data_IF_547970880052
#
_entry.id   IF_547970880052
#
_cell.length_a   1.000
_cell.length_b   1.000
_cell.length_c   1.000
_cell.angle_alpha   90.00
_cell.angle_beta   90.00
_cell.angle_gamma   90.00
#
_symmetry.space_group_name_H-M   'P 1'
#
loop_
_entity.id
_entity.type
_entity.pdbx_description
1 polymer ?
#
# COMPACT_ATOMS: atom_id res chain seq x y z
N UNK A 1 -2.12 1.18 -5.27
CA UNK A 1 -1.38 0.25 -5.64
C UNK A 1 -2.30 -0.78 -6.52
N UNK A 2 -1.48 -1.82 -7.54
CA UNK A 2 -2.32 -2.78 -7.99
C UNK A 2 -1.58 -3.95 -7.80
N UNK A 3 -2.45 -5.49 -7.65
CA UNK A 3 -1.84 -6.34 -7.46
C UNK A 3 -1.88 -7.54 -8.91
N UNK A 4 -0.96 -7.92 -9.50
CA UNK A 4 -0.92 -9.11 -10.23
C UNK A 4 -1.36 -10.16 -9.66
N UNK A 5 -2.40 -11.12 -10.02
CA UNK A 5 -2.25 -12.66 -9.00
C UNK A 5 -2.55 -13.79 -9.97
N UNK A 6 -1.60 -14.75 -9.60
CA UNK A 6 -1.40 -16.33 -10.62
C UNK A 6 -2.81 -16.75 -9.85
N UNK A 7 -3.64 -17.09 -10.68
CA UNK A 7 -5.07 -17.85 -9.91
C UNK A 7 -5.24 -19.02 -9.72
N UNK A 8 -4.22 -20.26 -10.07
CA UNK A 8 -3.67 -21.63 -10.08
C UNK A 8 -2.89 -21.83 -8.68
N UNK A 9 -2.64 -20.63 -7.95
CA UNK A 9 -1.89 -20.53 -6.70
C UNK A 9 -2.40 -19.91 -5.51
N UNK A 10 -2.15 -20.53 -4.30
CA UNK A 10 -2.40 -19.76 -3.32
C UNK A 10 -1.38 -19.00 -2.48
N UNK A 11 -1.73 -17.48 -2.01
CA UNK A 11 -1.52 -16.86 -1.25
C UNK A 11 -2.24 -16.45 0.11
N UNK A 12 -2.84 -17.03 1.13
CA UNK A 12 -3.84 -16.79 2.09
C UNK A 12 -2.98 -16.43 3.31
N UNK A 13 -3.25 -15.27 3.87
CA UNK A 13 -2.47 -14.58 5.11
C UNK A 13 -3.62 -15.10 5.91
N UNK A 14 -3.08 -15.62 7.02
CA UNK A 14 -3.44 -16.92 8.17
C UNK A 14 -3.91 -15.92 9.24
N UNK A 15 -4.19 -14.60 9.35
CA UNK A 15 -4.99 -13.66 10.13
C UNK A 15 -6.25 -12.69 9.20
N UNK A 16 -6.19 -13.46 8.26
CA UNK A 16 -7.60 -13.05 7.21
C UNK A 16 -8.84 -13.83 7.93
N UNK A 17 -9.44 -13.41 8.62
CA UNK A 17 -10.49 -13.88 9.27
C UNK A 17 -11.55 -13.91 8.75
N UNK A 18 -11.57 -12.79 7.52
CA UNK A 18 -12.64 -11.83 6.97
C UNK A 18 -13.52 -12.98 5.80
N UNK A 19 -14.72 -12.96 6.76
CA UNK A 19 -15.59 -14.25 5.85
C UNK A 19 -16.03 -13.39 4.46
N UNK A 20 -16.26 -14.51 3.00
CA UNK A 20 -16.17 -14.06 2.17
C UNK A 20 -15.24 -12.96 1.12
N UNK A 21 -14.18 -12.77 1.20
CA UNK A 21 -13.25 -12.75 0.77
C UNK A 21 -13.62 -12.81 -0.44
N UNK A 22 -13.52 -11.91 -1.81
CA UNK A 22 -13.96 -11.97 -2.98
C UNK A 22 -13.00 -11.74 -4.07
N UNK A 23 -11.94 -11.44 -3.26
CA UNK A 23 -10.87 -10.97 -4.41
C UNK A 23 -9.75 -11.99 -4.90
N UNK A 24 -8.80 -12.58 -5.70
CA UNK A 24 -7.91 -13.85 -6.09
C UNK A 24 -6.94 -13.70 -5.47
N UNK A 25 -6.53 -14.23 -4.04
CA UNK A 25 -5.91 -14.87 -2.98
C UNK A 25 -4.57 -15.70 -3.27
N UNK A 26 -4.68 -15.94 -5.19
CA UNK A 26 -3.04 -16.39 -5.45
C UNK A 26 -1.80 -16.04 -4.77
N UNK A 27 -0.77 -16.01 -5.14
CA UNK A 27 -0.03 -15.33 -5.40
C UNK A 27 0.49 -14.17 -6.35
N UNK A 28 1.14 -13.48 -5.88
CA UNK A 28 1.39 -11.86 -6.73
C UNK A 28 2.29 -11.21 -6.02
N UNK A 29 2.49 -10.03 -7.17
CA UNK A 29 3.29 -9.31 -7.66
C UNK A 29 2.87 -7.69 -7.46
N UNK A 30 3.56 -6.93 -5.99
CA UNK A 30 2.63 -5.39 -6.05
C UNK A 30 2.96 -4.51 -7.02
N UNK A 31 2.13 -3.67 -7.44
CA UNK A 31 3.26 -2.44 -8.74
C UNK A 31 2.73 -1.31 -7.68
N UNK A 32 3.56 -0.68 -7.17
CA UNK A 32 3.46 0.66 -6.76
C UNK A 32 3.77 2.13 -7.30
N UNK A 33 2.81 2.46 -8.26
CA UNK A 33 2.86 4.18 -8.26
C UNK A 33 3.97 5.21 -7.30
N UNK A 34 5.06 5.84 -8.51
CA UNK A 34 5.40 6.38 -7.38
C UNK A 34 5.38 7.95 -8.36
N UNK A 35 4.79 9.11 -7.24
CA UNK A 35 3.91 10.38 -7.52
C UNK A 35 5.35 11.25 -7.88
N UNK A 36 5.15 12.44 -7.95
CA UNK A 36 6.05 13.19 -8.23
C UNK A 36 5.75 14.10 -6.44
N UNK A 37 6.78 14.70 -6.13
CA UNK A 37 6.33 15.30 -4.61
C UNK A 37 6.94 16.96 -4.85
N UNK A 38 6.57 17.78 -4.57
CA UNK A 38 6.97 19.16 -4.46
C UNK A 38 8.31 19.08 -4.37
N UNK A 39 9.51 20.36 -4.40
CA UNK A 39 10.69 20.13 -4.03
C UNK A 39 10.70 21.21 -2.44
N UNK A 40 9.57 21.83 -2.47
CA UNK A 40 9.32 22.31 -1.55
C UNK A 40 8.56 21.98 -0.24
N UNK A 41 9.38 22.35 0.79
CA UNK A 41 9.00 21.20 2.08
C UNK A 41 7.59 21.55 2.54
N UNK A 42 7.37 22.63 2.14
CA UNK A 42 5.54 22.65 3.16
C UNK A 42 4.43 22.29 1.86
N UNK A 43 4.75 22.85 0.77
CA UNK A 43 4.18 22.16 -0.56
C UNK A 43 4.19 20.70 -0.31
N UNK A 44 5.25 19.76 0.06
CA UNK A 44 5.44 18.71 -0.31
C UNK A 44 4.44 17.77 1.63
N UNK A 45 4.57 18.61 2.50
CA UNK A 45 4.26 18.49 3.99
C UNK A 45 2.68 18.87 3.37
N UNK A 46 2.32 19.46 2.43
CA UNK A 46 0.68 19.89 2.64
C UNK A 46 0.15 18.62 1.90
N UNK A 47 0.48 18.32 0.42
CA UNK A 47 0.03 17.03 -0.15
C UNK A 47 0.01 16.17 0.71
N UNK A 48 1.23 15.41 0.94
CA UNK A 48 1.21 14.13 2.18
C UNK A 48 0.32 14.36 2.80
N UNK A 49 -0.25 15.72 3.89
CA UNK A 49 -1.48 15.49 4.56
C UNK A 49 -2.74 15.41 3.61
N UNK A 50 -2.63 16.02 2.85
CA UNK A 50 -4.00 15.93 2.00
C UNK A 50 -4.05 14.06 1.38
N UNK A 51 -2.87 13.92 0.71
CA UNK A 51 -3.12 12.29 0.60
C UNK A 51 -3.46 11.35 1.67
N UNK A 52 -2.72 11.54 2.71
CA UNK A 52 -3.10 10.86 3.92
C UNK A 52 -4.47 10.84 4.80
N UNK A 53 -5.21 12.64 4.51
CA UNK A 53 -6.82 12.55 5.22
C UNK A 53 -7.65 12.23 4.09
N UNK A 54 -7.30 11.58 3.15
CA UNK A 54 -8.22 11.44 1.85
C UNK A 54 -8.19 9.69 1.79
N UNK A 55 -7.43 9.11 2.34
CA UNK A 55 -6.90 8.03 2.58
C UNK A 55 -7.52 7.36 3.92
N UNK A 56 -7.60 7.97 4.27
CA UNK A 56 -8.23 7.66 5.99
C UNK A 56 -9.48 7.99 5.88
N UNK A 57 -10.12 8.86 5.53
CA UNK A 57 -11.73 9.09 4.80
C UNK A 57 -12.18 7.84 3.83
N UNK A 58 -11.70 7.06 3.17
CA UNK A 58 -11.28 6.13 2.03
C UNK A 58 -11.77 5.26 2.74
N UNK A 59 -10.29 4.98 4.02
CA UNK A 59 -10.59 3.62 4.86
C UNK A 59 -11.97 3.38 5.80
N UNK A 60 -12.19 4.57 6.52
CA UNK A 60 -13.28 4.62 7.60
C UNK A 60 -14.70 4.23 6.99
N UNK A 61 -14.95 4.82 5.95
CA UNK A 61 -16.26 5.08 4.87
C UNK A 61 -15.96 3.57 4.16
N UNK A 62 -15.08 2.57 4.12
CA UNK A 62 -14.92 1.32 3.90
C UNK A 62 -15.76 0.19 4.86
N UNK A 63 -15.11 0.55 6.35
CA UNK A 63 -15.33 -0.12 7.21
C UNK A 63 -17.59 -0.74 7.44
N UNK A 64 -17.20 -1.62 7.87
CA UNK A 64 -18.72 -2.27 8.09
C UNK A 64 -18.64 -1.49 9.96
N UNK A 65 -19.76 -1.44 10.44
CA UNK A 65 -20.19 -1.04 11.75
C UNK A 65 -19.33 -1.93 12.45
N UNK A 66 -19.32 -3.11 13.17
CA UNK A 66 -18.50 -3.68 13.79
C UNK A 66 -17.25 -3.56 14.09
N UNK A 67 -16.50 -3.61 12.62
CA UNK A 67 -14.91 -2.90 12.71
C UNK A 67 -14.83 -1.53 13.11
N UNK A 68 -15.51 -0.20 12.58
CA UNK A 68 -16.21 0.80 12.71
C UNK A 68 -15.91 0.98 14.00
N UNK A 69 -16.88 0.45 14.79
CA UNK A 69 -17.05 0.45 16.21
C UNK A 69 -15.76 -0.16 16.97
N UNK A 70 -15.27 -0.78 16.76
CA UNK A 70 -14.32 -1.71 17.84
C UNK A 70 -13.06 -0.78 18.29
N UNK A 71 -13.28 -1.15 19.39
CA UNK A 71 -12.33 0.01 20.30
C UNK A 71 -12.27 -0.75 21.83
N UNK A 72 -11.01 -1.20 22.17
CA UNK A 72 -10.58 -1.38 23.52
C UNK A 72 -11.08 -1.02 24.47
N UNK A 73 -11.71 0.49 24.40
CA UNK A 73 -12.61 1.57 25.44
C UNK A 73 -14.14 1.52 24.98
N UNK A 74 -14.65 0.55 26.53
CA UNK A 74 -16.11 0.27 26.10
C UNK A 74 -17.16 1.89 25.87
N UNK A 75 -16.51 2.92 26.42
CA UNK A 75 -17.30 3.90 26.30
C UNK A 75 -16.92 4.46 24.75
N UNK A 76 -15.99 4.64 24.02
CA UNK A 76 -15.43 4.88 23.00
C UNK A 76 -16.37 4.40 21.98
N UNK A 77 -16.24 2.77 22.50
CA UNK A 77 -16.94 1.78 21.39
C UNK A 77 -18.71 2.05 21.57
N UNK A 78 -19.19 2.41 22.58
CA UNK A 78 -20.35 3.03 22.62
C UNK A 78 -20.77 4.12 21.81
N UNK A 79 -19.82 5.37 21.78
CA UNK A 79 -19.89 6.38 21.02
C UNK A 79 -19.82 6.19 19.45
N UNK A 80 -18.90 5.39 19.49
CA UNK A 80 -18.57 4.89 17.96
C UNK A 80 -19.76 4.32 17.56
N UNK A 81 -20.35 3.78 18.02
CA UNK A 81 -21.59 2.70 18.05
C UNK A 81 -22.89 3.73 17.44
N UNK A 82 -22.88 4.56 18.28
CA UNK A 82 -23.97 5.51 18.02
C UNK A 82 -23.94 7.01 16.81
N UNK A 83 -22.69 6.75 16.45
CA UNK A 83 -22.04 8.05 15.43
C UNK A 83 -22.02 7.00 14.36
N UNK A 84 -21.97 5.95 14.15
CA UNK A 84 -21.86 5.21 13.12
C UNK A 84 -22.53 5.78 11.80
N UNK A 85 -24.11 5.46 11.96
CA UNK A 85 -25.15 5.90 10.75
C UNK A 85 -25.10 7.24 10.57
N UNK A 86 -24.96 8.22 11.45
CA UNK A 86 -24.78 9.40 11.20
C UNK A 86 -23.40 9.76 10.41
N UNK A 87 -22.61 8.86 10.57
CA UNK A 87 -21.28 9.07 9.91
C UNK A 87 -21.24 8.62 8.70
N UNK A 88 -22.18 7.59 8.11
CA UNK A 88 -22.22 6.56 7.01
C UNK A 88 -23.30 7.97 6.02
N UNK A 89 -24.30 8.48 6.50
CA UNK A 89 -24.99 10.10 5.94
C UNK A 89 -24.59 10.84 5.58
N UNK A 90 -23.43 11.35 6.21
CA UNK A 90 -23.17 12.70 6.03
C UNK A 90 -21.52 12.10 4.95
N UNK A 91 -20.81 10.81 4.63
CA UNK A 91 -19.73 10.47 4.29
C UNK A 91 -20.45 10.51 2.64
N UNK A 92 -19.56 10.42 1.83
CA UNK A 92 -19.34 10.45 0.36
C UNK A 92 -18.73 8.54 0.72
N UNK A 93 -19.31 8.08 -0.59
CA UNK A 93 -18.49 6.75 -0.76
C UNK A 93 -16.81 6.58 -0.57
N UNK A 94 -16.56 5.66 -0.31
CA UNK A 94 -15.03 5.42 -0.53
C UNK A 94 -14.24 5.47 -1.92
N UNK A 95 -15.38 4.81 -3.19
CA UNK A 95 -14.49 5.36 -3.75
C UNK A 95 -14.45 6.79 -4.23
N UNK A 96 -15.34 7.74 -3.74
CA UNK A 96 -15.22 8.87 -3.90
C UNK A 96 -13.96 9.32 -3.01
N UNK A 97 -13.71 8.90 -2.18
CA UNK A 97 -12.51 9.16 -1.33
C UNK A 97 -11.52 9.12 -1.95
N UNK A 98 -11.28 7.51 -2.63
CA UNK A 98 -9.80 7.08 -3.27
C UNK A 98 -9.94 8.05 -4.76
N UNK A 99 -10.64 8.09 -5.26
CA UNK A 99 -10.31 9.03 -6.22
C UNK A 99 -9.96 10.25 -6.08
N UNK A 100 -10.31 11.51 -5.31
CA UNK A 100 -9.76 12.52 -4.48
C UNK A 100 -7.95 12.02 -3.67
N UNK A 101 -8.04 10.59 -3.38
CA UNK A 101 -6.42 10.50 -3.00
C UNK A 101 -5.86 10.41 -4.20
N UNK A 102 -6.11 9.54 -5.47
CA UNK A 102 -5.14 9.96 -6.28
C UNK A 102 -5.33 11.20 -7.41
N UNK A 103 -6.35 12.10 -7.28
CA UNK A 103 -6.57 13.04 -7.79
C UNK A 103 -5.43 14.26 -6.67
N UNK A 104 -5.64 13.75 -5.83
CA UNK A 104 -4.14 14.48 -4.97
C UNK A 104 -2.73 14.23 -5.26
N UNK A 105 -2.57 12.71 -4.84
CA UNK A 105 -1.16 11.97 -5.66
C UNK A 105 -0.59 12.75 -6.86
N UNK A 106 -1.47 12.55 -7.85
CA UNK A 106 -1.25 13.19 -9.02
C UNK A 106 -0.88 14.26 -9.61
N UNK A 107 -1.09 15.79 -8.73
CA UNK A 107 -1.32 16.94 -8.80
C UNK A 107 -0.17 17.76 -9.01
N UNK A 108 1.16 16.90 -8.66
CA UNK A 108 1.91 17.52 -9.41
C UNK A 108 2.75 16.81 -10.29
N UNK A 109 2.16 15.31 -11.48
CA UNK A 109 2.48 15.01 -12.13
C UNK A 109 2.89 15.33 -13.41
N UNK A 110 2.58 16.47 -14.28
CA UNK A 110 3.45 17.67 -14.82
C UNK A 110 4.34 19.19 -14.27
N UNK A 111 4.58 18.45 -13.00
CA UNK A 111 5.54 19.29 -12.80
C UNK A 111 7.10 18.49 -12.36
N UNK A 112 8.29 19.13 -13.21
CA UNK A 112 9.42 18.52 -13.01
C UNK A 112 9.79 18.29 -11.33
N UNK A 113 10.08 17.87 -10.85
CA UNK A 113 10.40 17.22 -9.09
C UNK A 113 11.64 16.35 -9.20
N UNK A 114 12.12 16.32 -8.60
CA UNK A 114 13.65 16.18 -8.09
C UNK A 114 13.23 14.43 -7.57
N UNK A 115 12.04 14.54 -6.56
CA UNK A 115 12.06 13.07 -5.73
C UNK A 115 10.67 12.78 -6.90
N UNK A 116 10.74 11.61 -6.18
CA UNK A 116 9.66 10.60 -6.41
C UNK A 116 8.80 9.76 -5.40
N UNK A 117 7.69 9.92 -4.73
CA UNK A 117 7.30 8.93 -3.62
C UNK A 117 5.54 8.28 -3.60
N UNK A 118 5.88 6.89 -3.35
CA UNK A 118 4.80 5.89 -3.53
C UNK A 118 3.50 6.91 -2.31
N UNK A 119 2.81 7.86 -2.72
CA UNK A 119 2.09 8.28 -1.82
C UNK A 119 0.74 7.73 -1.48
N UNK A 120 0.22 7.02 -2.40
CA UNK A 120 -0.92 6.26 -2.27
C UNK A 120 -0.60 4.96 -1.04
N UNK A 121 0.76 4.61 -1.05
CA UNK A 121 1.11 3.71 -0.12
C UNK A 121 1.55 3.91 1.22
N UNK A 122 1.95 4.87 1.75
CA UNK A 122 2.72 5.79 2.34
C UNK A 122 2.87 6.73 2.71
N UNK A 123 1.97 7.78 2.43
CA UNK A 123 1.69 9.31 2.46
C UNK A 123 2.51 10.14 3.44
N UNK A 124 1.99 9.87 4.54
CA UNK A 124 2.98 10.55 5.70
C UNK A 124 4.80 10.19 6.04
N UNK A 125 5.39 9.17 5.40
CA UNK A 125 6.36 8.53 5.55
C UNK A 125 7.62 9.60 4.54
N UNK A 126 8.18 10.42 5.06
CA UNK A 126 8.65 11.35 4.50
C UNK A 126 10.26 10.62 4.10
N UNK A 127 10.67 9.48 4.54
CA UNK A 127 12.00 9.13 4.18
C UNK A 127 11.90 8.00 2.98
N UNK A 128 10.75 7.65 3.03
CA UNK A 128 10.50 6.93 1.81
C UNK A 128 10.50 7.15 0.69
N UNK A 129 11.15 7.79 -0.37
CA UNK A 129 11.41 8.82 -1.67
C UNK A 129 12.33 7.70 -2.57
N UNK A 130 12.14 8.41 -3.76
CA UNK A 130 13.45 8.09 -4.55
C UNK A 130 13.69 9.18 -5.45
N UNK A 131 15.01 9.31 -5.86
CA UNK A 131 15.26 10.54 -6.95
C UNK A 131 14.59 10.03 -8.35
N UNK A 132 14.75 10.71 -8.80
CA UNK A 132 14.01 10.64 -10.58
C UNK A 132 15.26 10.10 -11.09
N UNK A 133 16.41 10.56 -10.98
CA UNK A 133 17.33 9.56 -11.76
C UNK A 133 17.78 8.52 -11.32
N UNK A 134 17.19 8.07 -10.22
CA UNK A 134 17.20 6.65 -9.75
C UNK A 134 16.86 5.78 -10.85
N UNK A 135 15.84 5.83 -11.51
CA UNK A 135 15.29 5.14 -12.86
C UNK A 135 15.85 5.84 -14.15
N UNK A 136 16.55 6.76 -14.51
CA UNK A 136 16.88 6.91 -16.18
C UNK A 136 17.42 6.38 -16.63
N UNK A 137 18.62 5.12 -16.02
CA UNK A 137 18.96 3.74 -16.90
C UNK A 137 18.36 2.53 -15.99
N UNK A 138 18.74 1.22 -16.73
CA UNK A 138 18.23 -0.04 -16.30
C UNK A 138 19.71 -0.76 -16.90
N UNK A 139 19.95 -1.76 -16.07
CA UNK A 139 20.71 -3.05 -16.95
C UNK A 139 20.03 -4.45 -16.43
N UNK A 140 20.49 -4.62 -17.39
CA UNK A 140 19.99 -6.88 -17.16
C UNK A 140 20.85 -7.09 -15.89
N UNK A 141 20.61 -8.01 -14.63
CA UNK A 141 21.11 -8.26 -13.90
C UNK A 141 20.15 -9.66 -13.55
N UNK A 142 21.21 -10.35 -13.45
CA UNK A 142 21.19 -11.95 -13.52
C UNK A 142 19.97 -12.33 -11.88
N UNK A 143 19.30 -12.96 -11.48
CA UNK A 143 18.05 -13.20 -10.47
C UNK A 143 17.70 -14.95 -10.79
N UNK A 144 18.50 -15.57 -10.19
CA UNK A 144 18.30 -16.86 -10.17
C UNK A 144 18.34 -17.35 -11.76
N UNK A 145 16.97 -17.86 -12.09
CA UNK A 145 17.42 -18.39 -13.58
C UNK A 145 16.44 -17.14 -14.53
N UNK A 146 16.84 -16.14 -13.91
CA UNK A 146 15.82 -14.67 -14.81
C UNK A 146 17.24 -13.90 -15.33
N UNK A 147 17.05 -12.81 -16.43
CA UNK A 147 17.63 -12.13 -16.27
C UNK A 147 16.32 -10.84 -15.99
N UNK A 148 16.38 -9.69 -14.99
CA UNK A 148 15.62 -8.71 -14.61
C UNK A 148 16.20 -7.47 -15.30
N UNK A 149 15.92 -6.23 -15.49
CA UNK A 149 16.18 -5.06 -15.69
C UNK A 149 16.23 -4.32 -14.02
N UNK A 150 17.09 -3.98 -13.68
CA UNK A 150 17.04 -3.05 -12.68
C UNK A 150 17.87 -1.77 -12.81
N UNK A 151 17.22 -1.36 -11.64
CA UNK A 151 18.09 0.68 -11.82
C UNK A 151 19.26 0.75 -11.84
N UNK A 152 20.27 1.27 -12.59
CA UNK A 152 21.70 1.32 -12.53
C UNK A 152 22.19 1.76 -10.94
N UNK A 153 21.22 2.96 -10.57
CA UNK A 153 21.27 3.43 -8.98
C UNK A 153 21.30 2.31 -7.96
N UNK A 154 20.62 0.95 -8.06
CA UNK A 154 20.25 0.41 -7.28
C UNK A 154 21.16 0.05 -5.69
N UNK A 155 21.87 0.65 -5.85
CA UNK A 155 22.97 0.26 -4.44
C UNK A 155 22.79 1.21 -4.02
N UNK A 156 22.38 3.09 -4.32
CA UNK A 156 21.98 3.71 -4.01
C UNK A 156 20.44 3.53 -3.37
N UNK A 157 19.96 3.21 -3.81
CA UNK A 157 18.42 3.02 -3.41
C UNK A 157 18.24 2.03 -2.22
N UNK A 158 18.99 0.79 -2.57
CA UNK A 158 19.06 -0.01 -1.38
C UNK A 158 19.39 0.74 -0.08
N UNK A 159 20.55 0.89 -0.31
CA UNK A 159 21.29 1.78 1.23
C UNK A 159 20.21 2.87 1.66
N UNK A 160 19.67 3.48 0.47
CA UNK A 160 18.98 4.73 1.68
C UNK A 160 17.42 4.23 2.47
N UNK A 161 17.52 2.79 1.80
CA UNK A 161 16.41 2.19 2.35
C UNK A 161 16.63 1.35 3.26
N UNK A 162 17.57 0.63 3.47
CA UNK A 162 17.67 -0.47 4.25
C UNK A 162 19.19 -0.38 5.05
N UNK A 163 19.97 1.00 4.84
CA UNK A 163 20.89 0.86 5.53
C UNK A 163 22.46 0.03 4.81
N UNK A 164 22.86 -0.88 5.36
CA UNK A 164 23.57 -2.06 5.03
C UNK A 164 22.79 -3.22 4.72
N UNK A 165 22.00 -2.97 3.61
CA UNK A 165 21.42 -3.79 3.11
C UNK A 165 22.21 -5.42 2.74
N UNK A 166 23.26 -5.51 2.72
CA UNK A 166 24.61 -6.59 2.26
C UNK A 166 23.90 -7.17 3.47
N UNK A 167 23.96 -6.83 4.99
CA UNK A 167 24.22 -7.65 6.41
C UNK A 167 22.40 -8.25 6.18
N UNK A 168 23.33 -9.58 6.94
CA UNK A 168 21.93 -10.52 6.86
C UNK A 168 21.59 -10.15 8.42
N UNK A 169 19.74 -9.80 8.52
CA UNK A 169 19.39 -9.35 9.04
C UNK A 169 17.81 -10.55 9.74
N UNK A 170 17.48 -11.24 10.87
CA UNK A 170 16.16 -11.91 11.16
C UNK A 170 15.38 -11.19 11.11
N UNK A 171 14.97 -10.94 10.60
CA UNK A 171 13.43 -10.11 10.05
C UNK A 171 12.30 -10.56 10.32
N UNK A 172 11.12 -9.84 10.45
CA UNK A 172 9.80 -10.60 10.66
C UNK A 172 9.08 -9.76 9.25
N UNK A 173 7.89 -10.96 8.90
CA UNK A 173 7.02 -10.36 7.58
C UNK A 173 5.86 -9.82 8.47
N UNK A 174 5.61 -8.32 7.71
CA UNK A 174 4.99 -7.37 7.88
C UNK A 174 3.34 -7.93 7.60
N UNK A 175 3.30 -9.09 6.62
CA UNK A 175 1.99 -9.43 6.42
C UNK A 175 1.72 -10.74 7.27
N UNK A 176 2.81 -11.09 8.72
CA UNK A 176 2.27 -12.00 9.31
C UNK A 176 2.62 -13.42 8.66
N UNK A 177 1.64 -14.67 9.42
CA UNK A 177 2.05 -15.95 8.58
C UNK A 177 1.43 -15.62 7.03
N UNK A 178 1.34 -16.07 6.18
CA UNK A 178 0.93 -16.25 4.78
C UNK A 178 1.29 -17.70 4.24
N UNK A 179 -0.40 -18.35 4.09
CA UNK A 179 0.44 -19.67 3.27
C UNK A 179 0.21 -19.55 2.22
N UNK A 180 1.31 -20.29 1.74
CA UNK A 180 1.48 -20.53 0.37
C UNK A 180 1.82 -21.74 -0.57
N UNK A 181 1.09 -21.86 -1.45
CA UNK A 181 0.90 -23.07 -2.22
C UNK A 181 0.90 -22.99 -4.11
N UNK A 182 2.42 -23.10 -4.76
CA UNK A 182 2.62 -23.12 -5.60
C UNK A 182 1.28 -23.88 -6.47
N UNK A 183 1.55 -24.81 -6.53
CA UNK A 183 0.71 -26.07 -7.14
C UNK A 183 -0.79 -26.14 -6.81
N UNK A 184 -1.30 -25.40 -6.12
CA UNK A 184 -3.13 -25.46 -6.47
C UNK A 184 -3.69 -24.41 -5.80
N UNK A 185 -4.74 -24.09 -6.66
CA UNK A 185 -5.70 -22.74 -6.41
C UNK A 185 -6.01 -22.20 -5.08
N UNK A 186 -5.61 -21.15 -4.52
CA UNK A 186 -6.55 -20.67 -2.87
C UNK A 186 -7.95 -20.98 -3.35
N UNK A 187 -9.03 -21.18 -4.22
CA UNK A 187 -10.17 -22.03 -3.99
C UNK A 187 -10.40 -23.04 -3.59
N UNK A 188 -9.08 -23.98 -3.75
CA UNK A 188 -9.55 -24.92 -2.86
C UNK A 188 -8.84 -25.22 -1.62
N UNK A 189 -8.80 -24.13 -0.51
CA UNK A 189 -8.93 -23.51 0.63
C UNK A 189 -9.55 -22.53 1.22
N UNK A 190 -10.29 -22.06 0.82
CA UNK A 190 -11.42 -20.99 1.08
C UNK A 190 -13.19 -21.65 0.99
N UNK A 191 -13.26 -22.79 0.38
CA UNK A 191 -14.70 -23.05 -0.13
C UNK A 191 -14.61 -24.26 1.03
N UNK A 192 -14.04 -24.52 2.41
CA UNK A 192 -14.18 -25.20 3.41
C UNK A 192 -14.64 -25.31 3.92
#
# INVERSE_FOLDING_TARGET
>A
HVQIRRTDTAAILANDTRKNIKFNQGIFVDIFPFDNIPDDAEEEKTLRKKVAMMKEKAYKTSLVWSDFASSDNKIKQLIKTLYYPLYKLKSKSSLYYYKKMEEAAVSYDSIICEKKCPLSLSPLNTKFYRYKEDFDKCEMMDFEFLKIPVPVNYHAILSRTYGDYMKFVIGTSLHGNVFFDTDKSYTEYINR
#
